data_IF_925818040267
#
_entry.id   IF_925818040267
#
_cell.length_a   1.000
_cell.length_b   1.000
_cell.length_c   1.000
_cell.angle_alpha   90.00
_cell.angle_beta   90.00
_cell.angle_gamma   90.00
#
_symmetry.space_group_name_H-M   'P 1'
#
loop_
_entity.id
_entity.type
_entity.pdbx_description
1 polymer ?
#
# COMPACT_ATOMS: atom_id res chain seq x y z
N UNK A 1 -60.43 64.44 -5.69
CA UNK A 1 -59.38 63.82 -4.68
C UNK A 1 -58.92 62.53 -4.83
N UNK A 2 -57.82 61.96 -5.34
CA UNK A 2 -57.70 60.61 -5.81
C UNK A 2 -57.01 60.09 -4.91
N UNK A 3 -57.42 59.06 -4.33
CA UNK A 3 -56.30 58.37 -3.12
C UNK A 3 -55.28 57.51 -4.23
N UNK A 4 -54.14 57.69 -4.04
CA UNK A 4 -53.05 56.97 -4.09
C UNK A 4 -53.00 55.74 -3.60
N UNK A 5 -52.89 54.26 -4.00
CA UNK A 5 -53.07 53.13 -3.57
C UNK A 5 -51.28 52.67 -3.18
N UNK A 6 -50.76 52.76 -2.20
CA UNK A 6 -49.40 52.79 -2.32
C UNK A 6 -49.46 51.16 -1.88
N UNK A 7 -48.44 50.04 -2.99
CA UNK A 7 -48.86 48.77 -3.22
C UNK A 7 -47.31 48.36 -2.65
N UNK A 8 -47.23 48.14 -1.71
CA UNK A 8 -45.43 47.72 -1.23
C UNK A 8 -45.59 45.84 -1.42
N UNK A 9 -44.69 45.69 -2.63
CA UNK A 9 -44.33 44.50 -3.25
C UNK A 9 -43.26 44.00 -2.01
N UNK A 10 -43.23 43.34 -0.92
CA UNK A 10 -42.32 42.53 -0.77
C UNK A 10 -41.60 41.50 -1.13
N UNK A 11 -40.32 42.05 -1.59
CA UNK A 11 -38.71 41.31 -1.96
C UNK A 11 -39.04 39.97 -1.21
N UNK A 12 -39.17 38.48 -0.64
CA UNK A 12 -39.04 37.74 -0.26
C UNK A 12 -37.56 37.04 -0.34
N UNK A 13 -36.25 37.60 -0.15
CA UNK A 13 -35.12 37.39 -0.41
C UNK A 13 -34.99 35.77 0.48
N UNK A 14 -35.45 34.68 -0.58
CA UNK A 14 -34.60 33.68 -0.03
C UNK A 14 -33.25 33.33 0.04
N UNK A 15 -32.71 33.42 1.31
CA UNK A 15 -31.26 33.27 1.51
C UNK A 15 -31.90 31.77 1.62
N UNK A 16 -31.32 30.89 0.64
CA UNK A 16 -30.69 29.38 0.28
C UNK A 16 -30.09 29.55 1.31
N UNK A 17 -29.94 28.68 2.34
CA UNK A 17 -28.54 28.40 3.54
C UNK A 17 -28.12 27.45 2.75
N UNK A 18 -26.67 27.93 2.02
CA UNK A 18 -26.08 27.12 2.13
C UNK A 18 -25.73 26.27 3.36
N UNK A 19 -25.92 25.37 3.88
CA UNK A 19 -25.61 24.54 4.79
C UNK A 19 -24.16 24.14 4.21
N UNK A 20 -23.17 25.25 3.91
CA UNK A 20 -21.75 24.86 4.49
C UNK A 20 -21.94 23.89 5.58
N UNK A 21 -21.87 22.19 5.48
CA UNK A 21 -20.93 21.53 6.39
C UNK A 21 -19.85 22.26 6.66
N UNK A 22 -19.78 22.57 7.53
CA UNK A 22 -18.41 23.05 8.19
C UNK A 22 -18.07 21.59 9.00
N UNK A 23 -16.88 21.09 8.11
CA UNK A 23 -16.74 19.50 8.75
C UNK A 23 -17.14 19.90 10.42
N UNK A 24 -17.83 18.44 10.79
CA UNK A 24 -17.73 18.48 12.30
C UNK A 24 -16.37 17.74 12.51
N UNK A 25 -15.47 18.44 13.16
CA UNK A 25 -14.04 17.93 13.75
C UNK A 25 -14.12 17.48 15.10
N UNK A 26 -15.15 17.35 15.78
CA UNK A 26 -15.12 17.42 17.19
C UNK A 26 -15.08 16.43 18.07
N UNK A 27 -15.00 15.06 16.67
CA UNK A 27 -14.78 13.85 17.32
C UNK A 27 -13.36 13.00 16.31
N UNK A 28 -12.82 14.27 15.75
CA UNK A 28 -10.96 13.55 15.35
C UNK A 28 -10.30 13.07 16.35
N UNK A 29 -9.70 12.44 16.36
CA UNK A 29 -8.42 12.29 17.44
C UNK A 29 -7.43 13.24 17.37
N UNK A 30 -6.77 13.34 18.67
CA UNK A 30 -5.88 14.61 18.95
C UNK A 30 -4.36 14.40 18.36
N UNK A 31 -4.10 12.92 18.22
CA UNK A 31 -2.79 12.40 17.71
C UNK A 31 -3.44 10.95 17.07
N UNK A 32 -2.83 10.73 16.27
CA UNK A 32 -2.88 9.25 14.90
C UNK A 32 -1.84 8.71 14.62
N UNK A 33 -1.58 7.15 14.46
CA UNK A 33 -0.54 6.67 13.94
C UNK A 33 -1.01 5.78 12.87
N UNK A 34 0.51 5.64 11.76
CA UNK A 34 0.06 4.58 10.75
C UNK A 34 1.46 4.10 10.84
N UNK A 35 0.69 2.67 10.52
CA UNK A 35 1.88 1.33 10.90
C UNK A 35 2.37 1.46 9.01
N UNK A 36 3.68 1.74 8.98
CA UNK A 36 4.69 1.49 7.71
C UNK A 36 5.08 0.12 7.54
N UNK A 37 6.44 0.09 7.21
CA UNK A 37 7.37 -0.98 7.19
C UNK A 37 9.02 -0.86 7.84
N UNK A 38 9.41 -1.38 7.63
CA UNK A 38 11.23 -1.23 7.44
C UNK A 38 11.96 -0.21 6.32
N UNK A 39 12.31 0.65 7.10
CA UNK A 39 13.06 1.54 6.06
C UNK A 39 13.98 1.25 4.71
N UNK A 40 14.25 1.22 3.90
CA UNK A 40 14.51 0.52 2.71
C UNK A 40 13.67 0.46 1.72
N UNK A 41 12.40 0.22 2.02
CA UNK A 41 11.17 -0.44 1.49
C UNK A 41 10.28 0.55 1.50
N UNK A 42 9.16 0.53 0.23
CA UNK A 42 8.41 1.80 0.30
C UNK A 42 7.30 2.02 0.86
N UNK A 43 6.61 1.45 1.77
CA UNK A 43 5.99 1.53 2.62
C UNK A 43 6.48 2.81 3.94
N UNK A 44 7.66 2.42 4.30
CA UNK A 44 8.27 3.61 5.12
C UNK A 44 8.20 4.88 4.51
N UNK A 45 8.24 5.27 3.20
CA UNK A 45 8.64 6.73 2.75
C UNK A 45 7.13 7.15 2.12
N UNK A 46 6.22 6.20 1.95
CA UNK A 46 4.93 6.80 1.14
C UNK A 46 4.02 7.29 2.06
N UNK A 47 4.37 6.07 3.17
CA UNK A 47 3.16 6.31 4.48
C UNK A 47 3.85 7.47 5.10
N UNK A 48 4.83 7.99 5.47
CA UNK A 48 5.20 9.20 5.92
C UNK A 48 4.98 10.35 5.16
N UNK A 49 5.35 10.29 3.98
CA UNK A 49 4.51 11.53 3.22
C UNK A 49 3.14 11.61 2.86
N UNK A 50 2.17 10.15 2.99
CA UNK A 50 1.03 10.61 2.88
C UNK A 50 0.76 11.10 4.37
N UNK A 51 0.90 10.42 5.50
CA UNK A 51 0.29 11.04 6.67
C UNK A 51 1.22 12.38 7.25
N UNK A 52 2.47 13.05 6.29
CA UNK A 52 3.10 14.33 6.47
C UNK A 52 2.32 15.45 5.36
N UNK A 53 1.65 14.82 4.19
CA UNK A 53 0.69 15.89 3.83
C UNK A 53 -0.66 15.80 4.16
N UNK A 54 -1.32 15.29 4.36
CA UNK A 54 -2.58 14.93 5.19
C UNK A 54 -2.82 15.82 6.98
N UNK A 55 -1.55 15.71 7.39
CA UNK A 55 -1.01 16.52 8.55
C UNK A 55 -0.95 18.87 8.11
N UNK A 56 -0.44 18.66 7.13
CA UNK A 56 -0.39 20.03 6.45
C UNK A 56 -1.36 20.55 5.81
N UNK A 57 -2.18 19.45 5.47
CA UNK A 57 -3.88 20.12 4.48
C UNK A 57 -4.65 20.14 5.47
N UNK A 58 -5.07 19.32 6.83
CA UNK A 58 -5.88 18.89 7.50
C UNK A 58 -5.40 19.45 9.19
N UNK A 59 -4.29 19.98 8.98
CA UNK A 59 -3.77 20.99 10.74
C UNK A 59 -3.90 19.08 11.49
N UNK A 60 -3.58 18.44 11.50
CA UNK A 60 -3.83 17.07 11.94
C UNK A 60 -2.36 16.65 12.65
N UNK A 61 -2.35 15.26 13.80
CA UNK A 61 -1.07 14.87 14.04
C UNK A 61 -1.00 13.08 13.82
N UNK A 62 -0.24 12.79 12.57
CA UNK A 62 -0.34 11.79 12.19
C UNK A 62 1.16 11.40 12.09
N UNK A 63 1.51 10.19 13.28
CA UNK A 63 2.92 9.84 13.05
C UNK A 63 3.38 8.57 12.18
N UNK A 64 4.35 8.26 11.91
CA UNK A 64 4.81 7.26 10.86
C UNK A 64 5.16 6.38 11.85
N UNK A 65 4.89 4.86 12.17
CA UNK A 65 5.70 4.02 13.06
C UNK A 65 6.15 2.88 12.33
N UNK A 66 7.41 2.55 12.21
CA UNK A 66 8.06 1.48 11.47
C UNK A 66 7.53 -0.06 12.32
N UNK A 67 7.17 -0.70 11.51
CA UNK A 67 6.66 -2.41 11.35
C UNK A 67 7.26 -3.11 10.91
N UNK A 68 6.68 -4.45 10.90
CA UNK A 68 7.17 -5.74 10.24
C UNK A 68 6.58 -5.59 8.85
N UNK A 69 5.68 -4.82 8.50
CA UNK A 69 4.31 -4.79 7.34
C UNK A 69 2.99 -5.00 7.43
N UNK A 70 2.49 -5.23 6.11
CA UNK A 70 1.17 -5.44 6.39
C UNK A 70 0.28 -6.62 6.97
N UNK A 71 0.97 -7.84 7.37
CA UNK A 71 0.33 -8.73 8.26
C UNK A 71 0.35 -7.82 9.91
N UNK A 72 1.22 -7.22 10.06
CA UNK A 72 1.58 -6.71 11.43
C UNK A 72 0.66 -5.30 11.53
N UNK A 73 0.29 -4.44 10.33
CA UNK A 73 -0.20 -3.44 10.18
C UNK A 73 -1.97 -3.63 10.35
N UNK A 74 -2.14 -4.79 9.52
CA UNK A 74 -4.08 -5.17 9.46
C UNK A 74 -3.84 -5.50 11.22
N UNK A 75 -3.36 -6.17 11.57
CA UNK A 75 -3.74 -6.83 12.89
C UNK A 75 -3.61 -5.56 14.01
N UNK A 76 -2.33 -4.42 13.97
CA UNK A 76 -2.88 -3.49 15.04
C UNK A 76 -3.81 -2.79 14.58
N UNK A 77 -3.90 -2.58 13.43
CA UNK A 77 -5.45 -1.85 12.68
C UNK A 77 -6.38 -2.41 13.33
N UNK A 78 -6.78 -3.61 13.31
CA UNK A 78 -7.66 -4.71 13.99
C UNK A 78 -8.20 -4.54 15.62
N UNK A 79 -7.11 -4.47 16.23
CA UNK A 79 -6.81 -4.19 17.50
C UNK A 79 -7.00 -2.84 18.32
N UNK A 80 -7.16 -1.78 17.22
CA UNK A 80 -7.11 -0.51 17.65
C UNK A 80 -6.07 0.06 18.25
N UNK A 81 -4.71 -0.25 18.09
CA UNK A 81 -3.68 0.02 18.43
C UNK A 81 -2.61 1.04 17.50
N UNK A 82 -2.84 1.10 15.85
CA UNK A 82 -2.42 2.07 14.91
C UNK A 82 -4.06 2.35 14.51
N UNK A 83 -4.26 3.73 14.13
CA UNK A 83 -5.77 4.55 13.36
C UNK A 83 -5.14 4.46 12.09
N UNK A 84 -4.12 3.89 11.48
CA UNK A 84 -4.20 3.68 9.88
C UNK A 84 -2.88 2.46 9.56
N UNK A 85 -3.38 1.88 8.64
CA UNK A 85 -2.32 0.98 7.82
C UNK A 85 -2.15 0.86 6.81
N UNK A 86 -1.11 0.14 6.18
CA UNK A 86 -1.17 -0.15 4.75
C UNK A 86 -1.03 -1.68 5.01
N UNK A 87 -1.32 -2.70 3.76
CA UNK A 87 -1.72 -3.44 3.60
C UNK A 87 -1.57 -4.10 2.07
N UNK A 88 -0.92 -5.17 1.84
CA UNK A 88 -1.28 -6.05 0.67
C UNK A 88 -2.41 -6.73 0.60
N UNK A 89 -3.00 -7.04 -0.72
CA UNK A 89 -4.61 -7.68 -1.01
C UNK A 89 -4.27 -9.15 -0.04
N UNK A 90 -2.78 -9.88 -0.36
CA UNK A 90 -3.18 -11.06 -0.19
C UNK A 90 -3.01 -11.38 1.20
N UNK A 91 -2.32 -10.78 2.11
CA UNK A 91 -2.19 -11.00 3.50
C UNK A 91 -3.27 -10.07 4.02
N UNK A 92 -4.10 -9.28 3.10
CA UNK A 92 -5.12 -8.57 4.03
C UNK A 92 -6.60 -10.01 3.51
N UNK A 93 -6.24 -11.16 2.82
CA UNK A 93 -7.40 -12.14 2.44
C UNK A 93 -7.14 -12.53 3.41
N UNK A 94 -5.98 -13.26 4.21
CA UNK A 94 -5.66 -14.25 4.93
C UNK A 94 -6.01 -13.69 6.48
N UNK A 95 -5.79 -12.54 6.96
CA UNK A 95 -6.60 -11.34 7.91
C UNK A 95 -7.89 -11.74 8.15
N UNK A 96 -8.70 -11.57 6.83
CA UNK A 96 -10.19 -11.49 6.73
C UNK A 96 -10.66 -12.66 6.53
N UNK A 97 -10.15 -13.76 6.39
CA UNK A 97 -10.47 -15.16 6.55
C UNK A 97 -10.04 -15.60 7.98
N UNK A 98 -9.41 -14.70 9.13
CA UNK A 98 -8.92 -15.48 10.25
C UNK A 98 -7.68 -16.65 10.32
N UNK A 99 -6.68 -16.58 8.84
CA UNK A 99 -5.39 -16.95 8.82
C UNK A 99 -4.26 -15.93 8.88
N UNK A 100 -4.31 -15.30 9.56
CA UNK A 100 -3.43 -13.99 9.84
C UNK A 100 -2.41 -15.36 11.08
N UNK A 101 -0.99 -15.14 10.76
CA UNK A 101 -0.03 -15.72 11.24
C UNK A 101 0.11 -15.35 13.25
N UNK A 102 -0.11 -13.32 12.58
CA UNK A 102 -0.42 -12.51 13.99
C UNK A 102 -1.44 -12.58 15.00
N UNK A 103 -2.64 -13.05 14.61
CA UNK A 103 -3.70 -12.92 15.17
C UNK A 103 -4.65 -14.23 14.68
N UNK A 104 -4.09 -15.31 14.69
CA UNK A 104 -4.78 -16.60 14.50
C UNK A 104 -6.54 -16.52 15.31
N UNK A 105 -7.45 -17.09 14.13
CA UNK A 105 -8.86 -17.15 14.51
C UNK A 105 -9.62 -16.37 14.87
N UNK A 106 -8.83 -14.71 14.20
CA UNK A 106 -9.82 -13.57 14.37
C UNK A 106 -9.33 -13.13 12.82
N UNK A 107 -10.69 -12.76 12.45
CA UNK A 107 -11.42 -12.68 11.39
C UNK A 107 -10.73 -11.07 10.82
N UNK A 108 -10.23 -10.17 11.51
CA UNK A 108 -9.77 -8.90 11.28
C UNK A 108 -11.45 -8.16 10.20
N UNK A 109 -12.53 -8.47 11.43
CA UNK A 109 -13.84 -7.82 10.76
C UNK A 109 -13.72 -6.47 10.78
N UNK A 110 -13.34 -5.50 11.45
CA UNK A 110 -13.43 -4.14 11.91
C UNK A 110 -12.62 -3.50 11.14
N UNK A 111 -11.52 -3.80 9.82
CA UNK A 111 -10.54 -3.43 9.36
C UNK A 111 -11.49 -2.90 8.18
N UNK A 112 -11.09 -1.59 7.43
CA UNK A 112 -11.86 -0.96 6.22
C UNK A 112 -11.40 -0.26 5.38
N UNK A 113 -10.96 -0.41 4.21
CA UNK A 113 -10.44 0.30 3.09
C UNK A 113 -10.29 1.55 3.24
N UNK A 114 -8.60 2.71 2.65
CA UNK A 114 -9.48 3.76 2.52
C UNK A 114 -9.45 4.28 1.01
N UNK A 115 -8.09 3.69 0.49
CA UNK A 115 -7.76 4.09 -0.72
C UNK A 115 -6.85 3.47 -1.20
N UNK A 116 -7.04 3.26 -2.98
CA UNK A 116 -5.78 2.40 -3.37
C UNK A 116 -4.20 3.10 -3.35
N UNK A 117 -3.26 2.48 -3.25
CA UNK A 117 -1.71 2.74 -3.21
C UNK A 117 -1.20 2.40 -4.27
N UNK A 118 -0.94 1.21 -4.87
CA UNK A 118 0.60 0.51 -5.34
C UNK A 118 0.28 -0.27 -5.32
N UNK A 119 0.95 -1.16 -6.84
CA UNK A 119 1.34 -2.43 -7.00
C UNK A 119 2.78 -2.97 -5.95
N UNK A 120 2.64 -3.86 -5.72
CA UNK A 120 4.06 -4.56 -4.67
C UNK A 120 4.68 -5.67 -5.94
N UNK A 121 5.32 -5.12 -6.54
CA UNK A 121 6.24 -6.10 -7.71
C UNK A 121 7.10 -6.70 -7.17
N UNK A 122 6.60 -8.14 -7.13
CA UNK A 122 7.87 -8.87 -6.45
C UNK A 122 9.29 -8.90 -7.40
N UNK A 123 10.63 -8.49 -7.07
CA UNK A 123 11.60 -8.98 -7.87
C UNK A 123 13.12 -8.85 -7.07
N UNK A 124 14.04 -9.43 -7.44
CA UNK A 124 15.61 -10.09 -6.78
C UNK A 124 16.52 -9.30 -7.58
N UNK A 125 17.02 -9.02 -6.28
CA UNK A 125 18.43 -8.48 -6.98
C UNK A 125 19.59 -9.28 -6.09
N UNK A 126 20.42 -10.00 -6.85
CA UNK A 126 22.22 -10.32 -7.05
C UNK A 126 23.55 -9.22 -7.44
N UNK A 127 24.75 -9.59 -6.56
CA UNK A 127 25.82 -8.87 -7.27
C UNK A 127 26.02 -10.00 -8.51
N UNK A 128 26.45 -8.55 -9.23
CA UNK A 128 26.57 -9.46 -11.00
C UNK A 128 28.02 -10.44 -10.62
N UNK A 129 28.85 -10.50 -9.63
CA UNK A 129 29.85 -11.32 -9.34
C UNK A 129 29.53 -12.54 -9.24
N UNK A 130 28.36 -13.16 -8.40
CA UNK A 130 27.70 -13.99 -7.60
C UNK A 130 26.91 -15.44 -8.62
N UNK A 131 26.83 -14.83 -9.99
CA UNK A 131 26.52 -16.31 -10.93
C UNK A 131 25.39 -16.45 -11.06
N UNK A 132 24.50 -15.44 -10.03
CA UNK A 132 22.75 -15.57 -9.89
C UNK A 132 22.01 -14.43 -10.64
N UNK A 133 21.68 -15.29 -11.69
CA UNK A 133 20.77 -14.32 -12.63
C UNK A 133 19.15 -14.40 -13.02
N UNK A 134 19.05 -16.23 -12.34
CA UNK A 134 17.44 -16.14 -12.28
C UNK A 134 17.32 -17.02 -10.76
N UNK A 135 15.87 -16.93 -10.40
CA UNK A 135 15.30 -18.29 -9.60
C UNK A 135 15.58 -19.21 -9.81
N UNK A 136 16.22 -19.87 -10.88
CA UNK A 136 16.88 -21.06 -10.65
C UNK A 136 18.07 -21.25 -10.11
N UNK A 137 18.95 -20.28 -10.32
CA UNK A 137 19.70 -20.29 -9.54
C UNK A 137 19.65 -19.71 -7.57
N UNK A 138 19.03 -19.47 -7.26
CA UNK A 138 18.35 -19.69 -5.90
C UNK A 138 18.59 -20.60 -5.13
N UNK A 139 18.22 -22.10 -5.77
CA UNK A 139 18.65 -23.50 -5.22
C UNK A 139 19.54 -23.99 -4.49
N UNK A 140 19.66 -23.84 -2.83
CA UNK A 140 20.06 -23.95 -1.98
C UNK A 140 20.96 -22.94 -1.45
N UNK A 141 20.55 -21.49 -2.16
CA UNK A 141 20.98 -20.22 -1.89
C UNK A 141 20.27 -19.69 -0.58
N UNK A 142 20.95 -18.36 0.36
CA UNK A 142 20.48 -17.67 1.25
C UNK A 142 19.68 -16.62 0.71
N UNK A 143 18.42 -16.46 0.91
CA UNK A 143 17.48 -15.33 0.00
C UNK A 143 17.66 -14.68 1.23
N UNK A 144 17.81 -13.23 1.23
CA UNK A 144 16.80 -12.20 2.42
C UNK A 144 15.44 -12.02 1.59
N UNK A 145 14.61 -11.99 2.61
CA UNK A 145 13.14 -11.94 2.45
C UNK A 145 12.47 -10.60 3.07
N UNK A 146 12.97 -9.96 3.54
CA UNK A 146 12.44 -8.69 4.11
C UNK A 146 12.29 -8.94 5.68
N UNK A 147 11.13 -8.37 6.23
CA UNK A 147 11.07 -8.31 7.59
C UNK A 147 10.01 -9.12 7.71
N UNK A 148 10.17 -9.83 9.00
CA UNK A 148 9.22 -11.09 9.76
C UNK A 148 7.59 -9.95 9.44
N UNK A 149 6.57 -10.29 8.97
CA UNK A 149 5.48 -10.07 8.85
C UNK A 149 4.87 -8.95 8.05
N UNK A 150 5.72 -9.07 7.04
CA UNK A 150 5.92 -8.48 5.43
C UNK A 150 5.36 -9.48 4.34
N UNK A 151 5.13 -8.67 2.98
CA UNK A 151 4.82 -9.62 2.34
C UNK A 151 5.26 -10.80 1.73
N UNK A 152 6.88 -9.97 1.56
CA UNK A 152 7.38 -10.61 1.18
C UNK A 152 8.05 -11.82 1.63
N UNK A 153 8.16 -11.95 3.05
CA UNK A 153 8.51 -13.13 4.39
C UNK A 153 7.32 -13.87 4.31
N UNK A 154 6.31 -13.62 4.06
CA UNK A 154 5.31 -14.56 3.71
C UNK A 154 4.84 -15.06 2.29
N UNK A 155 5.18 -13.93 0.89
CA UNK A 155 5.37 -14.85 -0.43
C UNK A 155 6.47 -15.36 -0.61
N UNK A 156 7.58 -15.01 -0.96
CA UNK A 156 8.83 -15.41 -1.57
C UNK A 156 9.15 -17.01 -0.92
N UNK A 157 8.93 -17.60 -0.07
CA UNK A 157 8.99 -18.95 0.37
C UNK A 157 8.30 -19.58 -0.03
N UNK A 158 6.68 -19.40 0.17
CA UNK A 158 5.46 -20.20 -0.90
C UNK A 158 5.82 -20.35 -2.53
N UNK A 159 6.76 -19.27 -3.10
CA UNK A 159 6.80 -19.06 -4.35
C UNK A 159 7.65 -19.88 -4.81
N UNK A 160 8.46 -20.02 -4.18
CA UNK A 160 9.95 -21.15 -4.13
C UNK A 160 10.23 -22.66 -3.87
N UNK A 161 8.77 -22.67 -2.57
CA UNK A 161 8.63 -24.14 -2.58
C UNK A 161 7.53 -24.58 -3.62
N UNK A 162 6.55 -24.14 -4.13
CA UNK A 162 5.95 -23.87 -5.55
C UNK A 162 6.33 -24.65 -6.79
N UNK A 163 7.51 -23.64 -6.80
CA UNK A 163 8.63 -23.42 -8.32
C UNK A 163 9.24 -25.01 -7.75
N UNK A 164 9.21 -25.57 -6.46
CA UNK A 164 10.05 -26.38 -6.51
C UNK A 164 11.70 -26.00 -5.95
N UNK A 165 11.97 -24.83 -5.66
CA UNK A 165 13.48 -24.88 -5.15
C UNK A 165 13.06 -25.00 -4.09
N UNK A 166 14.63 -25.39 -3.08
CA UNK A 166 15.02 -25.36 -2.01
C UNK A 166 16.02 -24.39 -1.48
N UNK A 167 15.14 -23.19 -0.67
CA UNK A 167 15.62 -21.59 -0.76
C UNK A 167 15.65 -21.24 0.91
N UNK A 168 16.96 -21.16 1.40
CA UNK A 168 16.88 -20.77 3.04
C UNK A 168 16.58 -19.21 2.34
N UNK A 169 15.34 -18.84 3.28
CA UNK A 169 15.18 -17.70 3.72
C UNK A 169 15.77 -17.12 4.71
N UNK A 170 15.80 -15.50 4.88
CA UNK A 170 16.49 -15.18 6.12
C UNK A 170 15.61 -13.56 6.14
N UNK A 171 15.00 -13.33 7.18
CA UNK A 171 14.28 -11.93 7.77
C UNK A 171 15.33 -11.27 7.89
N UNK A 172 15.11 -9.80 7.55
CA UNK A 172 15.64 -8.66 8.21
C UNK A 172 14.67 -7.41 7.26
N UNK A 173 15.30 -6.53 7.95
CA UNK A 173 14.75 -4.91 6.98
C UNK A 173 15.24 -4.86 5.81
N UNK A 174 14.85 -3.67 5.41
CA UNK A 174 15.38 -4.09 3.44
C UNK A 174 16.07 -3.49 3.76
N UNK A 175 16.78 -2.25 4.05
CA UNK A 175 18.26 -1.61 4.48
C UNK A 175 19.07 -2.68 4.59
N UNK A 176 18.67 -3.34 5.80
CA UNK A 176 19.58 -3.80 6.19
C UNK A 176 20.34 -5.76 5.72
N UNK A 177 18.96 -5.69 4.74
CA UNK A 177 19.27 -7.08 3.88
C UNK A 177 20.51 -6.50 2.53
N UNK A 178 19.91 -5.33 2.25
CA UNK A 178 20.48 -4.88 0.65
C UNK A 178 22.64 -4.51 1.40
N UNK A 179 22.47 -4.11 2.81
CA UNK A 179 23.88 -4.36 3.35
C UNK A 179 24.28 -5.81 3.10
N UNK A 180 23.55 -6.70 4.14
CA UNK A 180 24.25 -8.44 3.94
C UNK A 180 24.53 -8.64 2.87
N UNK A 181 23.47 -8.77 1.44
CA UNK A 181 23.60 -9.32 0.35
C UNK A 181 25.10 -8.29 -0.68
N UNK A 182 25.49 -6.93 0.07
CA UNK A 182 26.70 -6.35 -0.12
C UNK A 182 27.97 -7.32 0.73
N UNK A 183 27.77 -7.29 1.84
CA UNK A 183 28.59 -8.30 2.38
C UNK A 183 28.96 -9.70 2.40
N UNK A 184 27.81 -10.24 1.35
CA UNK A 184 27.97 -12.02 0.93
C UNK A 184 27.57 -12.79 2.03
N UNK A 185 26.95 -11.60 3.46
CA UNK A 185 26.26 -12.58 4.32
C UNK A 185 24.72 -13.36 3.89
N UNK A 186 24.26 -13.05 3.08
CA UNK A 186 23.38 -13.35 1.81
C UNK A 186 23.49 -13.57 0.42
N UNK A 187 22.98 -14.31 -0.30
CA UNK A 187 23.04 -14.76 -1.69
C UNK A 187 22.46 -13.51 -2.55
N UNK A 188 21.33 -13.38 -2.42
CA UNK A 188 19.85 -12.73 -3.27
C UNK A 188 19.27 -11.89 -1.90
N UNK A 189 18.75 -11.07 -2.66
CA UNK A 189 17.57 -10.31 -1.61
C UNK A 189 16.26 -10.17 -2.47
N UNK A 190 15.52 -11.11 -2.34
CA UNK A 190 14.06 -11.29 -2.86
C UNK A 190 12.86 -10.17 -2.21
N UNK A 191 12.65 -9.37 -3.02
CA UNK A 191 11.70 -7.77 -2.17
C UNK A 191 11.07 -7.08 -3.30
N UNK A 192 9.88 -7.41 -3.09
CA UNK A 192 8.73 -6.84 -3.34
C UNK A 192 8.27 -5.45 -2.84
N UNK A 193 8.29 -4.36 -3.88
CA UNK A 193 7.53 -3.25 -2.92
C UNK A 193 6.98 -1.82 -4.31
N UNK A 194 6.42 -0.87 -4.23
CA UNK A 194 6.37 0.05 -5.14
C UNK A 194 7.85 0.38 -5.57
N UNK A 195 7.94 0.64 -6.91
CA UNK A 195 9.19 0.94 -7.82
C UNK A 195 9.50 2.40 -7.72
N UNK A 196 10.57 2.69 -7.89
CA UNK A 196 11.75 1.88 -7.18
C UNK A 196 11.99 1.90 -5.83
N UNK A 197 12.13 0.47 -5.78
CA UNK A 197 12.58 0.27 -4.05
C UNK A 197 13.80 1.05 -4.04
N UNK A 198 14.20 2.11 -2.63
CA UNK A 198 15.06 2.33 -2.31
C UNK A 198 16.39 1.72 -2.04
N UNK A 199 16.23 0.51 -1.29
CA UNK A 199 16.94 -0.39 -0.84
C UNK A 199 18.22 -1.10 -2.01
N UNK A 200 17.03 -1.31 -3.43
CA UNK A 200 18.09 -1.50 -4.76
C UNK A 200 18.28 -0.59 -5.28
N UNK A 201 17.82 0.73 -5.29
CA UNK A 201 18.51 1.47 -5.87
C UNK A 201 19.89 1.94 -5.34
N UNK A 202 19.63 2.16 -4.06
CA UNK A 202 21.00 2.08 -3.38
C UNK A 202 21.92 1.16 -3.12
N UNK A 203 21.87 -0.42 -3.61
CA UNK A 203 22.37 -0.88 -3.54
C UNK A 203 23.12 -0.90 -4.98
N UNK A 204 22.35 -0.71 -6.08
CA UNK A 204 23.12 -0.32 -7.26
C UNK A 204 24.38 0.67 -7.74
N UNK A 205 23.81 1.68 -6.75
CA UNK A 205 25.08 2.51 -6.49
C UNK A 205 25.83 2.99 -6.17
N UNK A 206 25.70 1.56 -5.22
CA UNK A 206 27.44 0.83 -4.79
C UNK A 206 28.02 -0.54 -4.84
N UNK A 207 27.59 -0.83 -6.22
CA UNK A 207 27.61 -2.34 -6.26
C UNK A 207 27.25 -2.91 -8.06
N UNK A 208 27.86 -3.27 -8.49
CA UNK A 208 27.30 -4.12 -9.96
C UNK A 208 26.17 -4.76 -9.58
N UNK A 209 25.11 -4.90 -10.36
CA UNK A 209 24.09 -6.05 -9.76
C UNK A 209 23.15 -6.62 -10.77
N UNK A 210 22.59 -7.62 -10.56
CA UNK A 210 21.25 -8.21 -11.57
C UNK A 210 19.96 -7.54 -11.07
N UNK A 211 19.34 -7.79 -11.33
CA UNK A 211 17.82 -7.29 -10.80
C UNK A 211 17.31 -8.25 -11.80
N UNK A 212 16.75 -8.87 -11.63
CA UNK A 212 15.66 -10.38 -12.01
C UNK A 212 14.13 -10.34 -11.53
N UNK A 213 13.67 -11.53 -11.89
CA UNK A 213 12.11 -11.89 -11.77
C UNK A 213 12.11 -13.38 -11.99
N UNK A 214 10.75 -13.80 -11.85
CA UNK A 214 10.36 -14.89 -12.16
C UNK A 214 10.52 -15.24 -13.52
N UNK A 215 10.75 -16.45 -14.27
CA UNK A 215 10.31 -16.60 -15.96
C UNK A 215 8.69 -16.61 -16.38
N UNK A 216 8.70 -16.50 -17.36
CA UNK A 216 7.12 -16.79 -17.97
C UNK A 216 6.38 -17.69 -17.68
N UNK A 217 7.17 -18.50 -17.50
CA UNK A 217 6.96 -20.39 -17.55
C UNK A 217 6.63 -19.87 -15.77
N UNK A 218 7.39 -19.51 -15.00
CA UNK A 218 7.37 -20.04 -13.38
C UNK A 218 6.17 -18.65 -13.07
N UNK A 219 5.82 -17.59 -13.66
CA UNK A 219 4.53 -16.70 -13.65
C UNK A 219 3.39 -17.60 -14.07
N UNK A 220 3.19 -18.00 -15.00
CA UNK A 220 2.25 -18.69 -15.24
C UNK A 220 1.69 -20.10 -14.57
N UNK A 221 2.75 -20.40 -13.61
CA UNK A 221 2.44 -21.52 -12.74
C UNK A 221 2.63 -20.62 -11.26
N UNK A 222 2.74 -19.56 -10.72
CA UNK A 222 2.63 -18.98 -10.13
C UNK A 222 0.75 -18.72 -9.75
N UNK A 223 0.35 -18.31 -10.97
CA UNK A 223 -0.73 -16.98 -11.00
C UNK A 223 -1.46 -18.32 -10.96
N UNK A 224 -1.72 -19.65 -11.59
CA UNK A 224 -2.60 -20.83 -11.18
C UNK A 224 -2.68 -21.07 -9.72
N UNK A 225 -1.53 -21.35 -9.02
CA UNK A 225 -1.51 -21.63 -7.51
C UNK A 225 -1.92 -20.21 -6.38
N UNK A 226 -1.90 -19.06 -7.01
CA UNK A 226 -1.54 -17.85 -5.53
C UNK A 226 -2.84 -16.67 -6.68
N UNK A 227 -3.87 -16.76 -6.28
CA UNK A 227 -5.17 -15.81 -7.12
C UNK A 227 -4.59 -14.71 -6.37
N UNK A 228 -4.24 -14.04 -5.43
CA UNK A 228 -4.31 -13.66 -5.14
C UNK A 228 -3.17 -11.89 -5.78
N UNK A 229 -2.06 -13.05 -6.32
CA UNK A 229 -0.98 -12.41 -7.15
C UNK A 229 -1.85 -12.15 -8.67
N UNK A 230 -1.20 -11.21 -9.56
CA UNK A 230 -1.39 -10.66 -10.74
C UNK A 230 -0.49 -10.47 -11.71
N UNK A 231 0.00 -10.79 -12.73
CA UNK A 231 1.00 -10.36 -13.94
C UNK A 231 1.47 -9.08 -13.57
N UNK A 232 2.51 -8.51 -13.64
CA UNK A 232 2.94 -7.21 -13.86
C UNK A 232 4.23 -7.22 -14.27
N UNK A 233 4.92 -6.20 -14.16
CA UNK A 233 6.26 -5.92 -15.04
C UNK A 233 7.07 -4.79 -14.24
N UNK A 234 8.62 -4.92 -13.96
CA UNK A 234 9.24 -4.02 -13.53
C UNK A 234 9.85 -3.08 -15.27
N UNK A 235 9.39 -2.24 -15.16
CA UNK A 235 9.88 -1.50 -16.36
C UNK A 235 11.54 -1.29 -16.74
N UNK A 236 11.54 -1.09 -17.73
CA UNK A 236 12.68 -0.65 -17.96
C UNK A 236 13.81 0.69 -17.74
N UNK A 237 14.67 1.03 -17.14
CA UNK A 237 14.45 2.22 -16.78
C UNK A 237 14.46 2.52 -15.43
N UNK A 238 13.67 1.80 -14.76
CA UNK A 238 13.24 1.55 -13.43
C UNK A 238 14.34 1.37 -12.30
N UNK A 239 15.58 1.09 -12.78
CA UNK A 239 16.73 1.13 -12.11
C UNK A 239 18.02 1.33 -13.28
N UNK A 240 19.03 1.81 -12.71
CA UNK A 240 20.59 2.17 -13.79
C UNK A 240 20.31 0.76 -14.39
N UNK A 241 20.68 -0.22 -13.79
CA UNK A 241 20.65 -1.81 -14.36
C UNK A 241 19.76 -2.55 -15.06
N UNK A 242 18.32 -1.79 -14.96
CA UNK A 242 17.51 -2.72 -16.00
C UNK A 242 16.94 -2.05 -16.92
N UNK A 243 16.83 -2.76 -18.37
CA UNK A 243 17.41 -1.57 -19.62
C UNK A 243 16.19 -2.25 -20.37
N UNK A 244 15.52 -3.56 -20.24
CA UNK A 244 14.33 -3.78 -20.50
C UNK A 244 13.67 -4.29 -19.73
N UNK A 245 12.09 -4.28 -19.88
CA UNK A 245 11.32 -4.44 -18.62
C UNK A 245 11.46 -6.11 -18.64
N UNK A 246 11.03 -6.11 -17.45
CA UNK A 246 11.11 -7.78 -16.49
C UNK A 246 9.63 -7.91 -16.33
N UNK A 247 9.30 -9.03 -16.87
CA UNK A 247 8.07 -10.01 -16.35
C UNK A 247 8.19 -10.19 -15.18
N UNK A 248 6.55 -9.68 -14.09
CA UNK A 248 7.02 -10.46 -12.72
C UNK A 248 5.50 -10.72 -12.25
N UNK A 249 5.25 -11.02 -10.75
CA UNK A 249 3.62 -10.95 -10.11
C UNK A 249 4.11 -9.96 -9.36
N UNK A 250 2.68 -9.49 -8.90
CA UNK A 250 2.85 -8.30 -8.00
C UNK A 250 0.94 -7.98 -7.14
N UNK A 251 1.32 -8.03 -6.14
CA UNK A 251 -0.16 -7.64 -5.28
C UNK A 251 -0.56 -6.22 -5.00
N UNK A 252 -2.08 -5.86 -5.20
CA UNK A 252 -2.36 -4.32 -5.12
C UNK A 252 -2.32 -4.12 -3.30
N UNK A 253 -2.32 -2.92 -2.89
CA UNK A 253 -2.11 -2.16 -1.99
C UNK A 253 -2.87 -1.09 -1.40
N UNK A 254 -3.70 -1.16 -0.06
CA UNK A 254 -4.62 -0.35 -0.01
C UNK A 254 -4.12 0.08 1.29
N UNK A 255 -4.61 1.46 1.48
CA UNK A 255 -4.50 2.38 3.23
C UNK A 255 -5.89 1.58 3.40
N UNK A 256 -5.34 1.49 4.88
CA UNK A 256 -6.65 0.92 5.71
C UNK A 256 -6.62 1.48 7.08
N UNK A 257 -8.03 1.72 8.00
CA UNK A 257 -8.22 2.00 9.25
C UNK A 257 -9.19 1.43 9.84
N UNK A 258 -9.72 1.14 11.11
CA UNK A 258 -10.78 1.00 11.70
C UNK A 258 -12.19 1.59 11.43
N UNK A 259 -12.68 0.56 11.30
CA UNK A 259 -14.54 0.78 11.26
C UNK A 259 -14.82 2.32 11.58
N UNK A 260 -15.00 2.29 13.22
CA UNK A 260 -15.14 3.18 13.98
C UNK A 260 -14.65 4.59 13.93
N UNK A 261 -13.25 4.59 13.17
CA UNK A 261 -13.04 5.73 12.55
C UNK A 261 -13.69 6.67 11.88
N UNK A 262 -13.71 8.25 12.56
CA UNK A 262 -14.69 9.31 12.08
C UNK A 262 -14.98 9.47 10.18
N UNK A 263 -16.38 8.96 9.83
CA UNK A 263 -16.22 9.45 8.77
C UNK A 263 -15.82 10.44 7.76
N UNK A 264 -16.29 11.77 8.80
CA UNK A 264 -15.45 13.21 8.15
C UNK A 264 -14.24 12.85 7.84
N UNK A 265 -13.42 12.41 9.03
CA UNK A 265 -11.82 12.30 8.92
C UNK A 265 -11.46 11.18 7.44
N UNK A 266 -12.01 10.39 7.51
CA UNK A 266 -11.48 9.47 6.86
C UNK A 266 -12.09 10.03 5.22
N UNK A 267 -13.21 11.03 5.22
CA UNK A 267 -13.56 11.55 3.98
C UNK A 267 -12.16 12.60 3.32
N UNK A 268 -11.95 13.10 4.30
CA UNK A 268 -10.94 14.22 4.30
C UNK A 268 -9.54 14.05 4.01
N UNK A 269 -9.22 12.66 4.59
CA UNK A 269 -7.89 12.04 4.32
C UNK A 269 -7.87 11.31 2.85
N UNK A 270 -9.24 11.00 2.43
CA UNK A 270 -9.17 10.24 0.63
C UNK A 270 -8.85 11.75 -0.11
N UNK A 271 -10.27 12.81 0.22
CA UNK A 271 -9.89 13.96 -0.75
C UNK A 271 -8.16 14.39 -0.54
N UNK A 272 -8.24 14.65 0.50
CA UNK A 272 -6.31 15.02 0.06
C UNK A 272 -5.52 14.19 -0.53
N UNK A 273 -5.83 12.86 -0.46
CA UNK A 273 -4.76 12.17 -1.49
C UNK A 273 -4.67 11.93 -2.78
N UNK A 274 -6.41 12.14 -2.79
CA UNK A 274 -6.59 11.86 -4.28
C UNK A 274 -6.66 12.90 -5.27
N UNK A 275 -6.78 14.38 -4.73
CA UNK A 275 -6.65 15.61 -4.84
C UNK A 275 -5.41 16.60 -4.94
N UNK A 276 -4.75 15.39 -4.78
CA UNK A 276 -2.83 16.09 -4.20
C UNK A 276 -1.87 15.28 -5.03
N UNK A 277 -2.41 14.32 -5.88
CA UNK A 277 -1.86 13.87 -6.98
C UNK A 277 -0.36 13.65 -6.99
N UNK A 278 -0.06 14.66 -7.76
CA UNK A 278 1.28 15.79 -8.06
C UNK A 278 2.27 15.28 -6.62
N UNK A 279 1.81 16.15 -5.71
CA UNK A 279 2.58 16.16 -4.56
C UNK A 279 2.77 14.66 -4.04
N UNK A 280 2.43 13.71 -4.53
CA UNK A 280 2.17 12.13 -4.09
C UNK A 280 3.65 11.92 -4.79
N UNK A 281 3.08 12.04 -6.04
CA UNK A 281 4.49 11.75 -7.05
C UNK A 281 5.68 12.27 -6.50
N UNK A 282 5.84 13.36 -5.71
CA UNK A 282 6.97 14.04 -5.19
C UNK A 282 7.23 13.08 -3.66
N UNK A 283 6.70 12.47 -3.32
CA UNK A 283 7.18 11.73 -1.89
C UNK A 283 7.52 10.66 -2.72
N UNK A 284 6.84 9.68 -3.58
CA UNK A 284 7.50 8.76 -4.20
C UNK A 284 6.73 8.09 -5.68
N UNK A 285 7.58 7.82 -6.48
CA UNK A 285 7.86 7.14 -7.91
C UNK A 285 6.06 6.27 -8.03
N UNK A 286 5.68 5.31 -6.93
CA UNK A 286 4.80 4.23 -6.96
C UNK A 286 3.46 5.42 -7.02
N UNK A 287 3.21 6.34 -6.55
CA UNK A 287 2.23 7.00 -6.18
C UNK A 287 1.71 7.31 -7.43
N UNK A 288 2.54 7.31 -8.53
CA UNK A 288 1.54 6.80 -9.90
C UNK A 288 0.51 6.41 -10.14
N UNK A 289 0.20 4.94 -9.76
CA UNK A 289 -0.84 4.23 -9.06
C UNK A 289 -1.45 4.47 -8.28
N UNK A 290 -1.42 5.62 -7.62
CA UNK A 290 -2.52 6.30 -6.71
C UNK A 290 -3.59 7.05 -6.79
N UNK A 291 -4.63 6.08 -7.77
CA UNK A 291 -5.52 6.97 -8.82
C UNK A 291 -6.82 6.26 -8.00
N UNK A 292 -8.09 7.19 -7.98
CA UNK A 292 -9.39 6.38 -7.68
C UNK A 292 -9.75 5.58 -8.76
N UNK A 293 -9.76 5.11 -10.10
CA UNK A 293 -9.83 4.41 -10.62
C UNK A 293 -9.15 2.89 -10.24
N UNK A 294 -8.25 3.03 -9.54
CA UNK A 294 -7.47 1.90 -9.03
C UNK A 294 -8.38 0.98 -7.94
N UNK A 295 -9.84 1.46 -7.29
CA UNK A 295 -10.45 0.97 -5.83
C UNK A 295 -10.45 -0.41 -6.91
N UNK A 296 -10.86 -0.58 -7.84
CA UNK A 296 -11.56 -1.90 -8.67
C UNK A 296 -10.71 -2.94 -8.18
N UNK A 297 -9.23 -2.90 -8.10
CA UNK A 297 -8.58 -3.79 -7.51
C UNK A 297 -8.86 -4.22 -5.84
N UNK A 298 -9.42 -4.07 -5.21
CA UNK A 298 -9.80 -4.06 -3.82
C UNK A 298 -11.21 -4.89 -4.01
N UNK A 299 -10.85 -6.36 -4.09
CA UNK A 299 -11.91 -7.54 -4.13
C UNK A 299 -12.68 -8.24 -2.69
N UNK A 300 -11.84 -7.76 -1.64
CA UNK A 300 -12.21 -8.56 -0.40
C UNK A 300 -12.13 -7.16 0.88
N UNK A 301 -11.45 -6.35 1.33
CA UNK A 301 -11.69 -5.29 2.21
C UNK A 301 -12.80 -4.56 2.20
N UNK A 302 -14.02 -4.33 2.80
CA UNK A 302 -15.24 -3.30 3.14
C UNK A 302 -14.29 -1.83 3.23
N UNK A 303 -14.67 -0.82 1.92
CA UNK A 303 -14.09 0.35 2.11
C UNK A 303 -15.26 0.62 3.30
N UNK A 304 -14.34 2.05 4.14
CA UNK A 304 -15.03 2.87 4.82
C UNK A 304 -15.89 3.43 4.60
N UNK A 305 -17.05 4.02 5.35
CA UNK A 305 -18.32 4.54 4.98
C UNK A 305 -17.75 5.95 4.27
N UNK A 306 -16.63 6.96 5.26
CA UNK A 306 -16.33 8.19 4.53
C UNK A 306 -15.30 7.93 3.00
N UNK A 307 -14.98 6.43 2.59
CA UNK A 307 -14.64 6.45 1.90
C UNK A 307 -15.32 6.04 0.43
N UNK A 308 -16.05 5.52 0.93
CA UNK A 308 -17.01 5.28 0.07
C UNK A 308 -18.04 6.33 -0.57
N UNK A 309 -18.28 7.35 0.43
CA UNK A 309 -19.42 8.52 0.08
C UNK A 309 -17.82 9.45 -0.66
N UNK A 310 -16.72 9.78 -0.71
CA UNK A 310 -16.15 10.54 -1.51
C UNK A 310 -16.05 9.45 -2.66
N UNK A 311 -15.80 8.68 -2.73
CA UNK A 311 -15.47 7.55 -4.07
C UNK A 311 -17.25 8.12 -4.85
N UNK A 312 -18.08 7.42 -4.42
CA UNK A 312 -19.25 7.90 -5.24
C UNK A 312 -19.61 9.23 -5.57
N UNK A 313 -19.46 10.15 -4.68
CA UNK A 313 -19.23 11.62 -5.17
C UNK A 313 -18.52 12.24 -6.17
N UNK A 314 -17.45 11.04 -6.33
CA UNK A 314 -16.16 11.64 -7.62
C UNK A 314 -16.83 10.92 -8.34
N UNK A 315 -17.75 10.02 -8.51
CA UNK A 315 -18.59 9.05 -9.85
C UNK A 315 -17.47 7.39 -9.97
N UNK A 316 -16.76 7.33 -8.76
CA UNK A 316 -16.45 5.94 -8.51
C UNK A 316 -17.54 4.83 -7.94
N UNK A 317 -17.73 3.86 -8.62
CA UNK A 317 -18.43 2.91 -7.80
C UNK A 317 -18.21 1.93 -7.37
N UNK A 318 -18.88 1.68 -5.88
CA UNK A 318 -18.13 0.92 -4.97
C UNK A 318 -18.95 -0.52 -4.97
N UNK A 319 -18.54 -1.50 -5.03
CA UNK A 319 -19.65 -2.76 -5.03
C UNK A 319 -20.30 -2.61 -3.34
N UNK A 320 -21.29 -3.22 -3.67
CA UNK A 320 -22.09 -3.21 -2.46
C UNK A 320 -21.87 -3.99 -1.43
N UNK A 321 -21.07 -5.35 -1.72
CA UNK A 321 -20.62 -6.43 -0.68
C UNK A 321 -19.15 -5.67 -0.37
N UNK A 322 -18.78 -4.48 -0.72
CA UNK A 322 -17.28 -3.53 -0.38
C UNK A 322 -17.75 -2.82 0.39
N UNK A 323 -19.43 -2.68 0.60
CA UNK A 323 -19.44 -0.76 1.49
C UNK A 323 -18.99 -1.27 2.69
N UNK A 324 -18.38 -0.55 3.78
CA UNK A 324 -18.74 -0.93 5.08
C UNK A 324 -19.21 -0.27 6.18
#
# INVERSE_FOLDING_TARGET
MKNILLTTTALAISIASMNSLANDRTDWPNSMTVGTASQGGTYYIYGSGWANLVNQKLDTRIGAEITGGPVQNISMVQMGEHDFGMVTMGPAVDALEGNSELLPDNTHADVRAMFPMYQTALHIVSLENSDIESVADLDGKRVGVGPAGGTNDEYHPRLFEALGYDVETLQGGASDQAGQLQDNLIDAFAFGAGMPIASFSQLEAQADVNIFSYSEEEIEQILEEFPALSHSVVPGGTYNSVNQDIPTVSLWNFAITHKDMPDSLVYEIVDTIMSNHEQMLQVHGAAAETLPKNISYNNSIPFHSGAVKWFEENGYNIPEDLKG
#
